data_IF_829740317907
#
_entry.id   IF_829740317907
#
_cell.length_a   1.000
_cell.length_b   1.000
_cell.length_c   1.000
_cell.angle_alpha   90.00
_cell.angle_beta   90.00
_cell.angle_gamma   90.00
#
_symmetry.space_group_name_H-M   'P 1'
#
loop_
_entity.id
_entity.type
_entity.pdbx_description
1 polymer ?
#
# COMPACT_ATOMS: atom_id res chain seq x y z
N UNK A 1 -11.03 19.58 -26.81
CA UNK A 1 -11.13 18.33 -26.91
C UNK A 1 -11.56 18.35 -25.35
N UNK A 2 -12.84 17.46 -25.12
CA UNK A 2 -13.74 17.68 -23.69
C UNK A 2 -12.86 17.30 -22.43
N UNK A 3 -12.96 18.20 -22.01
CA UNK A 3 -12.30 17.80 -20.48
C UNK A 3 -13.24 17.22 -19.42
N UNK A 4 -13.76 16.19 -19.89
CA UNK A 4 -15.09 15.12 -19.28
C UNK A 4 -14.18 15.36 -17.95
N UNK A 5 -14.60 15.82 -16.67
CA UNK A 5 -14.49 15.74 -15.09
C UNK A 5 -14.53 14.40 -14.90
N UNK A 6 -13.38 13.79 -14.53
CA UNK A 6 -13.58 12.28 -14.50
C UNK A 6 -13.70 12.23 -13.24
N UNK A 7 -14.96 11.31 -12.32
CA UNK A 7 -14.88 11.88 -11.14
C UNK A 7 -14.30 10.60 -10.46
N UNK A 8 -13.71 11.80 -8.82
CA UNK A 8 -12.62 10.83 -8.50
C UNK A 8 -13.51 9.76 -7.78
N UNK A 9 -12.39 8.85 -7.62
CA UNK A 9 -12.10 7.42 -7.02
C UNK A 9 -11.64 7.66 -5.67
N UNK A 10 -12.16 7.12 -4.74
CA UNK A 10 -11.39 7.22 -3.01
C UNK A 10 -11.16 5.39 -2.93
N UNK A 11 -10.01 5.47 -2.44
CA UNK A 11 -9.19 4.01 -2.76
C UNK A 11 -8.48 3.83 -1.68
N UNK A 12 -9.09 2.75 -0.91
CA UNK A 12 -9.04 2.41 0.73
C UNK A 12 -8.10 1.28 0.28
N UNK A 13 -6.30 0.86 0.34
CA UNK A 13 -5.80 -0.02 0.86
C UNK A 13 -5.49 -0.24 1.92
N UNK A 14 -4.93 -2.10 2.07
CA UNK A 14 -5.09 -2.33 2.80
C UNK A 14 -4.31 -3.77 3.14
N UNK A 15 -3.43 -4.02 3.87
CA UNK A 15 -2.33 -5.54 4.71
C UNK A 15 -3.35 -6.66 4.61
N UNK A 16 -2.63 -7.50 3.85
CA UNK A 16 -3.76 -8.91 4.62
C UNK A 16 -3.94 -9.12 5.92
N UNK A 17 -3.99 -9.90 6.68
CA UNK A 17 -3.48 -10.59 7.39
C UNK A 17 -2.38 -11.48 8.12
N UNK A 18 -2.12 -11.29 9.22
CA UNK A 18 -0.94 -12.11 9.71
C UNK A 18 -0.87 -13.27 9.34
N UNK A 19 0.61 -13.57 9.14
CA UNK A 19 0.96 -15.35 8.55
C UNK A 19 2.14 -15.05 9.25
N UNK A 20 2.22 -16.77 9.87
CA UNK A 20 3.37 -17.11 10.69
C UNK A 20 4.80 -16.71 10.14
N UNK A 21 4.88 -16.70 9.12
CA UNK A 21 6.68 -15.83 8.12
C UNK A 21 6.13 -14.38 8.56
N UNK A 22 5.50 -13.92 8.71
CA UNK A 22 5.41 -12.75 9.39
C UNK A 22 6.04 -12.40 10.60
N UNK A 23 6.05 -13.27 11.37
CA UNK A 23 6.54 -13.42 12.93
C UNK A 23 7.77 -13.31 12.90
N UNK A 24 7.88 -14.85 11.90
CA UNK A 24 9.56 -15.08 11.84
C UNK A 24 10.37 -14.46 11.23
N UNK A 25 9.94 -13.27 10.62
CA UNK A 25 10.51 -12.09 9.59
C UNK A 25 11.11 -12.77 8.76
N UNK A 26 10.20 -13.90 7.92
CA UNK A 26 10.62 -14.34 6.23
C UNK A 26 9.90 -14.12 5.36
N UNK A 27 11.03 -13.21 4.49
CA UNK A 27 10.16 -13.12 2.95
C UNK A 27 9.42 -14.49 2.45
N UNK A 28 7.95 -13.66 2.08
CA UNK A 28 7.40 -14.67 1.57
C UNK A 28 6.84 -14.11 0.11
N UNK A 29 7.41 -13.47 -0.69
CA UNK A 29 7.20 -13.05 -2.14
C UNK A 29 5.89 -13.77 -2.50
N UNK A 30 5.66 -14.60 -3.60
CA UNK A 30 4.57 -15.38 -4.00
C UNK A 30 4.33 -16.61 -3.43
N UNK A 31 5.04 -17.29 -2.40
CA UNK A 31 4.55 -17.95 -1.95
C UNK A 31 3.21 -18.33 -1.18
N UNK A 32 2.91 -19.33 -1.06
CA UNK A 32 1.19 -19.32 -0.54
C UNK A 32 0.81 -19.47 0.62
N UNK A 33 1.04 -18.55 1.85
CA UNK A 33 1.04 -18.93 3.32
C UNK A 33 -0.31 -18.12 3.15
N UNK A 34 -0.86 -18.98 4.53
CA UNK A 34 -2.24 -18.93 5.13
C UNK A 34 -1.59 -17.81 5.92
N UNK A 35 -2.97 -17.05 6.17
CA UNK A 35 -2.97 -16.11 7.21
C UNK A 35 -3.64 -17.58 8.94
N UNK A 36 -2.48 -16.64 9.97
CA UNK A 36 -2.88 -17.40 11.40
C UNK A 36 -4.31 -16.37 11.80
N UNK A 37 -4.81 -16.80 12.91
CA UNK A 37 -6.16 -16.91 13.31
C UNK A 37 -6.09 -15.53 13.83
N UNK A 38 -5.08 -15.12 14.12
CA UNK A 38 -4.91 -13.38 14.62
C UNK A 38 -5.03 -12.82 13.26
N UNK A 39 -4.36 -13.39 12.22
CA UNK A 39 -4.75 -12.59 10.64
C UNK A 39 -6.22 -12.83 10.27
N UNK A 40 -6.67 -13.74 10.73
CA UNK A 40 -8.76 -13.56 10.61
C UNK A 40 -9.27 -12.36 11.47
N UNK A 41 -8.96 -12.40 12.54
CA UNK A 41 -9.06 -11.09 13.50
C UNK A 41 -8.90 -9.31 12.97
N UNK A 42 -7.81 -9.65 12.23
CA UNK A 42 -7.11 -8.17 11.84
C UNK A 42 -7.98 -8.39 10.35
N UNK A 43 -8.30 -8.87 9.71
CA UNK A 43 -9.46 -9.05 8.74
C UNK A 43 -10.66 -9.00 8.93
N UNK A 44 -11.24 -9.20 9.98
CA UNK A 44 -12.93 -8.61 10.20
C UNK A 44 -12.67 -6.93 11.36
N UNK A 45 -11.61 -7.20 11.88
CA UNK A 45 -11.37 -5.02 12.20
C UNK A 45 -11.21 -4.37 11.05
N UNK A 46 -10.25 -4.42 10.02
CA UNK A 46 -10.42 -4.29 9.13
C UNK A 46 -12.12 -4.00 8.02
N UNK A 47 -12.80 -4.90 7.93
CA UNK A 47 -14.11 -5.17 7.60
C UNK A 47 -15.21 -4.19 8.48
N UNK A 48 -14.98 -3.98 9.31
CA UNK A 48 -15.21 -3.09 10.31
C UNK A 48 -15.31 -1.69 9.93
N UNK A 49 -13.72 -1.28 10.00
CA UNK A 49 -13.30 0.31 9.31
C UNK A 49 -14.15 0.52 8.21
N UNK A 50 -13.79 -0.81 7.13
CA UNK A 50 -14.96 -0.43 5.89
C UNK A 50 -16.06 -0.73 5.72
N UNK A 51 -17.15 -1.03 6.76
CA UNK A 51 -18.55 -0.83 6.49
C UNK A 51 -18.89 0.46 6.43
N UNK A 52 -18.60 1.74 6.98
CA UNK A 52 -19.00 2.84 7.22
C UNK A 52 -18.30 3.56 6.04
N UNK A 53 -17.19 3.34 4.91
CA UNK A 53 -16.74 3.90 4.24
C UNK A 53 -17.47 3.80 2.79
N UNK A 54 -18.67 2.98 2.69
CA UNK A 54 -19.84 3.04 1.09
C UNK A 54 -19.16 2.38 0.37
N UNK A 55 -17.94 1.60 0.75
CA UNK A 55 -16.85 0.90 0.08
C UNK A 55 -18.15 -0.19 -1.64
N UNK A 56 -17.89 0.15 -2.93
CA UNK A 56 -18.76 -0.36 -3.96
C UNK A 56 -18.06 -1.38 -4.58
N UNK A 57 -16.52 -1.65 -4.30
CA UNK A 57 -15.98 -2.02 -5.11
C UNK A 57 -14.64 -3.33 -4.61
N UNK A 58 -14.27 -4.58 -4.16
CA UNK A 58 -13.73 -5.10 -2.94
C UNK A 58 -12.87 -5.53 -4.48
N UNK A 59 -11.49 -5.24 -4.69
CA UNK A 59 -10.49 -5.94 -5.02
C UNK A 59 -9.01 -6.69 -3.79
N UNK A 60 -8.72 -7.24 -4.84
CA UNK A 60 -7.66 -8.14 -3.91
C UNK A 60 -6.48 -9.24 -4.76
N UNK A 61 -5.05 -9.02 -4.04
CA UNK A 61 -4.18 -9.72 -4.66
C UNK A 61 -4.60 -11.38 -4.47
N UNK A 62 -4.61 -12.05 -5.32
CA UNK A 62 -4.78 -13.85 -5.82
C UNK A 62 -4.05 -14.61 -4.96
N UNK A 63 -3.28 -13.74 -4.12
CA UNK A 63 -2.44 -14.82 -3.03
C UNK A 63 -2.77 -15.30 -1.92
N UNK A 64 -2.58 -16.56 -1.33
CA UNK A 64 -3.59 -17.45 -0.34
C UNK A 64 -4.27 -16.04 0.74
N UNK A 65 -2.97 -15.61 1.29
CA UNK A 65 -3.61 -14.13 2.44
C UNK A 65 -4.14 -12.99 2.16
N UNK A 66 -3.98 -13.17 1.01
CA UNK A 66 -4.32 -11.78 0.56
C UNK A 66 -6.48 -12.04 0.11
N UNK A 67 -6.52 -13.17 -0.75
CA UNK A 67 -7.41 -14.18 -1.04
C UNK A 67 -8.55 -14.25 0.39
N UNK A 68 -7.51 -15.26 1.67
CA UNK A 68 -8.30 -15.21 2.61
C UNK A 68 -8.84 -14.08 3.28
N UNK A 69 -7.98 -13.06 3.51
CA UNK A 69 -8.16 -11.80 4.18
C UNK A 69 -9.76 -11.11 3.51
N UNK A 70 -9.44 -11.06 2.46
CA UNK A 70 -10.65 -10.61 1.35
C UNK A 70 -12.24 -11.30 1.24
N UNK A 71 -12.37 -12.83 1.93
CA UNK A 71 -13.24 -13.32 1.86
C UNK A 71 -13.87 -12.77 3.16
N UNK A 72 -13.14 -12.67 3.99
CA UNK A 72 -13.56 -12.28 5.29
C UNK A 72 -14.35 -10.97 5.43
N UNK A 73 -13.36 -10.00 5.08
CA UNK A 73 -13.88 -8.63 4.85
C UNK A 73 -14.97 -8.84 3.74
N UNK A 74 -15.21 -9.50 2.38
CA UNK A 74 -16.54 -9.39 2.04
C UNK A 74 -17.90 -10.03 2.53
N UNK A 75 -17.65 -11.03 3.35
CA UNK A 75 -19.06 -11.19 4.41
C UNK A 75 -19.31 -9.97 5.13
N UNK A 76 -18.81 -9.34 5.51
CA UNK A 76 -19.12 -8.10 6.09
C UNK A 76 -19.42 -6.95 4.99
N UNK A 77 -19.04 -6.73 4.33
CA UNK A 77 -19.62 -5.53 3.22
C UNK A 77 -20.39 -6.07 2.11
N UNK A 78 -20.76 -7.30 2.38
CA UNK A 78 -21.82 -8.14 1.24
C UNK A 78 -21.70 -7.73 -0.30
N UNK A 79 -20.16 -7.99 -0.50
CA UNK A 79 -18.97 -7.91 -1.90
C UNK A 79 -18.57 -9.52 -2.14
N UNK A 80 -18.50 -9.22 -3.37
CA UNK A 80 -17.54 -10.42 -4.02
C UNK A 80 -16.45 -9.63 -4.74
N UNK A 81 -15.39 -10.56 -3.80
CA UNK A 81 -13.82 -10.26 -4.07
C UNK A 81 -13.40 -9.91 -5.47
N UNK A 82 -12.98 -8.86 -6.67
CA UNK A 82 -12.32 -9.56 -7.58
C UNK A 82 -10.63 -9.52 -7.71
N UNK A 83 -10.32 -10.79 -8.27
CA UNK A 83 -8.99 -11.20 -7.74
C UNK A 83 -8.17 -10.26 -8.92
N UNK A 84 -7.44 -10.05 -8.59
CA UNK A 84 -5.81 -9.90 -9.97
C UNK A 84 -4.45 -10.24 -9.14
N UNK A 85 -3.70 -10.99 -9.97
CA UNK A 85 -2.43 -11.35 -9.80
C UNK A 85 -1.65 -9.98 -9.80
N UNK A 86 -2.03 -8.77 -10.66
CA UNK A 86 -1.20 -7.82 -10.69
C UNK A 86 -1.13 -7.02 -9.50
N UNK A 87 -1.88 -7.47 -8.09
CA UNK A 87 -1.81 -6.61 -7.04
C UNK A 87 -0.84 -7.77 -5.97
N UNK A 88 -0.35 -9.17 -6.36
CA UNK A 88 0.61 -9.87 -5.79
C UNK A 88 1.92 -8.80 -5.15
N UNK A 89 2.05 -9.14 -4.27
CA UNK A 89 3.30 -8.81 -3.63
C UNK A 89 4.83 -8.86 -4.90
N UNK A 90 6.06 -8.09 -4.33
CA UNK A 90 6.93 -7.80 -5.42
C UNK A 90 7.50 -9.94 -5.30
N UNK A 91 8.00 -9.66 -6.38
CA UNK A 91 8.28 -11.60 -6.53
C UNK A 91 9.97 -11.64 -5.80
N UNK A 92 10.12 -12.24 -4.96
CA UNK A 92 11.47 -11.93 -4.14
C UNK A 92 12.60 -13.13 -5.02
N UNK A 93 12.06 -14.02 -5.94
CA UNK A 93 13.02 -14.53 -6.55
C UNK A 93 13.63 -15.97 -5.29
N UNK A 94 14.81 -15.61 -5.10
CA UNK A 94 15.93 -16.76 -4.55
C UNK A 94 15.62 -16.41 -3.31
N UNK A 95 15.19 -14.89 -2.98
CA UNK A 95 15.06 -14.43 -1.29
C UNK A 95 13.81 -14.77 -0.73
N UNK A 96 12.88 -15.05 -1.59
CA UNK A 96 11.89 -16.38 -1.03
C UNK A 96 12.22 -17.41 0.05
N UNK A 97 11.55 -17.49 1.34
CA UNK A 97 11.57 -18.21 2.20
C UNK A 97 13.13 -18.09 3.23
N UNK A 98 13.68 -17.00 2.76
CA UNK A 98 14.99 -16.42 3.52
C UNK A 98 14.63 -15.74 4.78
N UNK A 99 15.10 -15.99 5.86
CA UNK A 99 15.08 -14.80 7.28
C UNK A 99 15.36 -13.90 6.80
N UNK A 100 14.59 -12.62 6.97
CA UNK A 100 15.43 -10.85 6.98
C UNK A 100 16.65 -11.06 7.92
N UNK A 101 17.40 -12.01 8.73
CA UNK A 101 18.67 -12.04 9.29
C UNK A 101 19.81 -12.55 8.47
N UNK A 102 19.05 -13.76 7.60
CA UNK A 102 19.73 -13.89 6.33
C UNK A 102 20.64 -13.39 5.17
N UNK A 103 19.19 -12.46 4.98
CA UNK A 103 19.68 -11.99 3.71
C UNK A 103 20.83 -11.40 3.47
N UNK A 104 21.82 -10.33 4.20
CA UNK A 104 22.87 -9.83 4.33
C UNK A 104 23.99 -11.19 3.74
N UNK A 105 23.70 -12.71 4.51
CA UNK A 105 24.83 -13.79 4.07
C UNK A 105 24.71 -14.63 3.12
N UNK A 106 23.77 -14.51 2.36
CA UNK A 106 23.02 -15.02 0.94
C UNK A 106 23.43 -14.06 -0.36
N UNK A 107 22.99 -12.50 -0.34
CA UNK A 107 22.94 -11.65 -1.14
C UNK A 107 24.07 -10.61 -1.08
N UNK A 108 24.99 -10.41 0.13
CA UNK A 108 25.87 -9.57 0.39
C UNK A 108 25.26 -8.60 1.51
N UNK A 109 26.51 -8.30 2.05
CA UNK A 109 26.58 -7.05 2.93
C UNK A 109 25.70 -5.76 2.67
N UNK A 110 25.25 -5.16 3.92
CA UNK A 110 24.04 -4.32 3.47
C UNK A 110 23.20 -4.68 2.24
N UNK A 111 22.61 -5.47 1.61
CA UNK A 111 21.67 -5.99 0.71
C UNK A 111 20.42 -5.51 1.66
N UNK A 112 19.99 -5.84 2.56
CA UNK A 112 18.63 -5.95 3.04
C UNK A 112 18.25 -4.40 3.24
N UNK A 113 19.34 -3.65 3.76
CA UNK A 113 19.26 -2.21 4.07
C UNK A 113 19.02 -1.78 2.30
N UNK A 114 19.69 -1.90 1.46
CA UNK A 114 19.55 -1.06 -0.20
C UNK A 114 18.46 -1.51 -0.61
N UNK A 115 17.55 -2.82 -0.25
CA UNK A 115 16.59 -3.49 -0.31
C UNK A 115 15.22 -2.42 0.17
N UNK A 116 15.64 -2.00 1.60
CA UNK A 116 14.11 -1.18 1.98
C UNK A 116 14.53 0.04 2.01
N UNK A 117 15.37 0.82 1.68
CA UNK A 117 15.94 2.09 0.88
C UNK A 117 15.31 2.25 -0.31
N UNK A 118 14.38 3.90 0.18
CA UNK A 118 13.75 4.76 -0.87
C UNK A 118 14.19 5.30 -1.58
N UNK A 119 15.72 5.25 -2.04
CA UNK A 119 16.44 5.83 -3.07
C UNK A 119 16.13 5.36 -4.11
N UNK A 120 16.08 6.13 -5.08
CA UNK A 120 15.77 5.73 -6.35
C UNK A 120 16.95 5.13 -7.27
N UNK A 121 18.14 5.36 -6.62
CA UNK A 121 19.26 4.68 -6.48
C UNK A 121 19.05 2.98 -6.78
N UNK A 122 18.18 2.41 -5.73
CA UNK A 122 17.96 1.24 -5.08
C UNK A 122 16.52 0.82 -6.16
N UNK A 123 15.99 1.38 -6.55
CA UNK A 123 14.80 0.96 -7.33
C UNK A 123 14.59 0.05 -8.86
N UNK A 124 15.88 0.04 -9.02
CA UNK A 124 16.34 -1.48 -10.00
C UNK A 124 16.88 -2.81 -9.09
N UNK A 125 17.18 -2.17 -7.59
CA UNK A 125 17.58 -3.46 -7.23
C UNK A 125 16.73 -4.78 -7.24
N UNK A 126 16.89 -5.94 -7.07
CA UNK A 126 15.98 -7.01 -7.26
C UNK A 126 16.59 -8.42 -6.43
N UNK A 127 16.28 -9.02 -5.90
CA UNK A 127 17.09 -10.51 -5.93
C UNK A 127 17.35 -11.69 -6.90
N UNK A 128 17.60 -12.15 -7.23
CA UNK A 128 18.27 -13.28 -7.97
C UNK A 128 17.29 -13.24 -8.57
N UNK A 129 16.77 -13.75 -10.02
CA UNK A 129 15.47 -13.64 -10.36
C UNK A 129 13.98 -13.65 -9.69
N UNK A 130 14.25 -12.37 -9.24
CA UNK A 130 12.90 -11.62 -8.49
C UNK A 130 12.77 -10.54 -9.23
N UNK A 131 11.92 -9.87 -9.03
CA UNK A 131 11.05 -8.62 -9.76
C UNK A 131 11.94 -7.12 -8.29
N UNK A 132 12.12 -6.32 -9.73
CA UNK A 132 12.80 -4.87 -9.01
C UNK A 132 11.63 -4.18 -8.67
N UNK A 133 12.24 -3.28 -7.75
CA UNK A 133 10.91 -2.04 -6.85
C UNK A 133 10.48 -1.42 -7.93
N UNK A 134 11.23 -1.08 -9.37
CA UNK A 134 10.79 -0.53 -10.31
C UNK A 134 9.52 -1.47 -11.16
N UNK A 135 10.04 -2.52 -11.68
CA UNK A 135 8.78 -3.13 -12.40
C UNK A 135 7.52 -3.52 -11.56
N UNK A 136 7.88 -3.90 -10.38
CA UNK A 136 6.30 -4.60 -9.46
C UNK A 136 5.66 -2.80 -9.90
N UNK A 137 6.58 -1.06 -9.03
CA UNK A 137 6.41 -0.30 -9.38
C UNK A 137 5.23 -0.11 -10.53
N UNK A 138 5.40 -0.79 -11.88
CA UNK A 138 4.92 -0.32 -12.76
C UNK A 138 3.51 -1.03 -13.09
N UNK A 139 4.09 -2.58 -12.83
CA UNK A 139 2.70 -3.49 -12.78
C UNK A 139 1.64 -2.90 -11.71
N UNK A 140 1.63 -2.39 -10.37
CA UNK A 140 0.86 -1.95 -9.71
C UNK A 140 0.14 -0.27 -10.16
N UNK A 141 1.18 0.13 -10.65
CA UNK A 141 0.52 1.90 -11.46
C UNK A 141 -0.57 1.29 -12.69
N UNK A 142 -0.20 0.06 -13.48
CA UNK A 142 -0.45 0.39 -14.65
C UNK A 142 -2.12 -0.45 -14.30
N UNK A 143 -2.00 -1.22 -13.03
CA UNK A 143 -3.58 -1.79 -13.09
C UNK A 143 -4.48 -1.04 -11.87
N UNK A 144 -3.92 0.20 -11.36
CA UNK A 144 -4.37 1.16 -10.76
C UNK A 144 -4.86 2.54 -11.60
N UNK A 145 -4.28 2.72 -12.85
CA UNK A 145 -5.09 3.26 -13.96
C UNK A 145 -6.39 3.15 -14.82
N UNK A 146 -6.09 1.48 -14.89
CA UNK A 146 -6.72 0.92 -15.52
C UNK A 146 -8.51 0.39 -14.58
N UNK A 147 -7.76 0.52 -13.37
CA UNK A 147 -9.36 0.15 -12.36
C UNK A 147 -10.15 1.58 -12.28
N UNK A 148 -9.25 2.43 -11.50
CA UNK A 148 -9.56 4.05 -11.55
C UNK A 148 -10.84 4.36 -12.71
N UNK A 149 -10.10 3.99 -13.96
CA UNK A 149 -10.75 3.85 -15.47
C UNK A 149 -12.62 3.46 -15.17
N UNK A 150 -12.25 1.81 -14.96
CA UNK A 150 -13.33 1.08 -15.23
C UNK A 150 -14.31 1.04 -14.30
N UNK A 151 -13.77 2.09 -12.62
CA UNK A 151 -14.77 2.29 -11.74
C UNK A 151 -14.59 3.56 -11.61
N UNK A 152 -14.92 4.30 -12.25
CA UNK A 152 -14.85 5.90 -12.40
C UNK A 152 -15.70 5.94 -11.29
N UNK A 153 -15.63 6.91 -10.27
CA UNK A 153 -16.18 7.77 -9.08
C UNK A 153 -17.16 6.41 -8.24
N UNK A 154 -16.39 5.72 -8.14
CA UNK A 154 -16.62 4.35 -7.24
C UNK A 154 -15.31 4.59 -6.13
N UNK A 155 -16.26 3.93 -4.95
CA UNK A 155 -15.82 3.37 -3.58
C UNK A 155 -14.68 2.60 -3.68
N UNK A 156 -13.37 2.11 -3.59
CA UNK A 156 -13.17 0.92 -4.11
C UNK A 156 -11.87 0.91 -2.57
N UNK A 157 -12.33 -0.91 -2.55
CA UNK A 157 -10.99 -1.25 -1.09
C UNK A 157 -10.20 -2.27 -2.11
N UNK A 158 -8.69 -2.33 -2.01
CA UNK A 158 -7.94 -3.11 -2.24
C UNK A 158 -7.40 -3.75 -1.03
N UNK A 159 -7.05 -5.37 -0.75
CA UNK A 159 -6.47 -5.98 -0.10
C UNK A 159 -5.26 -6.37 -0.78
N UNK A 160 -3.72 -5.87 -0.51
CA UNK A 160 -2.51 -6.20 -0.78
C UNK A 160 -1.77 -6.44 -0.18
N UNK A 161 -0.34 -6.21 -0.05
CA UNK A 161 0.79 -6.26 0.57
C UNK A 161 1.34 -5.30 1.45
N UNK A 162 2.67 -5.60 2.32
CA UNK A 162 3.14 -4.70 2.97
C UNK A 162 4.29 -3.81 1.89
N UNK A 163 4.82 -4.22 1.34
CA UNK A 163 6.33 -3.72 0.11
C UNK A 163 5.16 -2.71 -0.88
N UNK A 164 3.99 -3.70 -1.35
CA UNK A 164 3.45 -2.65 -2.22
C UNK A 164 3.11 -1.36 -1.75
N UNK A 165 1.86 -1.45 -0.28
CA UNK A 165 1.62 -0.48 -0.06
C UNK A 165 2.84 0.42 0.19
N UNK A 166 3.58 0.19 0.80
CA UNK A 166 5.35 0.98 1.13
C UNK A 166 5.36 1.60 -0.07
N UNK A 167 5.32 1.21 -1.52
CA UNK A 167 5.96 1.67 -2.49
C UNK A 167 4.73 2.80 -2.88
N UNK A 168 3.08 1.99 -2.79
CA UNK A 168 2.42 3.37 -3.41
C UNK A 168 2.52 4.57 -2.60
N UNK A 169 2.78 4.22 -0.90
CA UNK A 169 2.73 5.78 -0.45
C UNK A 169 3.90 6.68 -0.82
N UNK A 170 4.74 6.13 -1.45
CA UNK A 170 6.53 6.84 -1.61
C UNK A 170 6.03 7.37 -3.19
N UNK A 171 5.40 6.38 -4.18
CA UNK A 171 4.67 7.23 -5.21
C UNK A 171 3.44 7.86 -5.01
N UNK A 172 2.55 8.03 -4.19
CA UNK A 172 1.30 8.84 -4.79
C UNK A 172 0.80 10.02 -3.86
N UNK A 173 2.02 9.60 -2.41
CA UNK A 173 1.66 10.50 -1.30
C UNK A 173 3.07 11.43 -1.26
N UNK A 174 3.48 12.18 -1.98
CA UNK A 174 4.37 12.88 -2.52
C UNK A 174 4.78 13.79 -1.19
N UNK A 175 5.97 13.42 -0.91
CA UNK A 175 7.05 13.36 0.47
C UNK A 175 7.48 15.19 -0.05
N UNK A 176 7.44 16.10 -1.13
CA UNK A 176 7.35 17.24 -1.75
C UNK A 176 6.20 17.75 -2.91
N UNK A 177 5.12 19.00 -2.59
CA UNK A 177 4.35 19.71 -3.62
C UNK A 177 2.86 19.23 -3.07
N UNK A 178 2.64 20.18 -3.05
CA UNK A 178 1.04 20.95 -3.07
C UNK A 178 -0.21 19.78 -2.85
N UNK A 179 -1.18 20.17 -1.97
CA UNK A 179 -1.86 21.22 -1.61
C UNK A 179 -2.48 21.17 -0.12
N UNK A 180 -2.68 22.17 0.57
CA UNK A 180 -3.52 22.50 1.51
C UNK A 180 -4.67 22.42 1.37
N UNK A 181 -4.61 21.43 2.61
CA UNK A 181 -5.53 20.74 3.97
C UNK A 181 -4.80 19.82 4.85
N UNK A 182 -4.61 20.09 6.13
CA UNK A 182 -4.52 19.15 7.01
C UNK A 182 -5.57 18.16 7.01
N UNK A 183 -4.91 16.83 6.52
CA UNK A 183 -5.82 15.27 7.20
C UNK A 183 -5.89 15.74 8.91
N UNK A 184 -7.46 16.27 9.26
CA UNK A 184 -7.34 15.51 10.88
C UNK A 184 -7.08 14.36 10.60
N UNK A 185 -6.03 13.85 11.35
CA UNK A 185 -5.72 12.26 11.83
C UNK A 185 -7.21 12.43 12.90
N UNK A 186 -8.12 11.67 12.54
CA UNK A 186 -8.76 11.42 13.42
C UNK A 186 -8.79 10.33 14.27
N UNK A 187 -7.90 10.66 15.71
CA UNK A 187 -7.36 10.20 16.38
C UNK A 187 -8.39 9.94 17.29
N UNK A 188 -9.27 9.26 17.45
CA UNK A 188 -10.03 9.17 18.86
C UNK A 188 -10.68 10.59 19.63
N UNK A 189 -12.34 10.36 19.09
CA UNK A 189 -13.53 11.05 20.08
C UNK A 189 -12.68 10.74 21.81
N UNK A 190 -11.96 11.58 22.64
CA UNK A 190 -11.52 11.55 23.71
C UNK A 190 -11.56 13.63 24.18
N UNK A 191 -12.82 14.20 24.61
CA UNK A 191 -13.01 15.39 25.07
C UNK A 191 -11.55 16.35 25.91
N UNK A 192 -11.88 17.35 25.61
CA UNK A 192 -11.55 18.65 26.06
C UNK A 192 -10.49 19.50 26.13
N UNK A 193 -11.04 20.82 25.69
CA UNK A 193 -10.93 22.12 26.05
C UNK A 193 -8.84 22.10 26.05
N UNK A 194 -8.83 22.89 25.28
CA UNK A 194 -7.66 24.76 25.94
C UNK A 194 -7.09 25.36 24.40
N UNK A 195 -7.86 26.64 24.57
CA UNK A 195 -7.45 27.69 23.47
C UNK A 195 -5.42 27.89 23.34
N UNK A 196 -4.89 27.33 22.39
CA UNK A 196 -3.88 28.21 22.39
C UNK A 196 -3.43 28.83 20.66
N UNK A 197 -2.83 29.56 20.52
CA UNK A 197 -3.06 30.32 19.16
C UNK A 197 -2.00 29.45 18.32
N UNK A 198 -1.95 29.59 17.24
CA UNK A 198 -0.84 29.40 16.02
C UNK A 198 -0.08 30.63 15.64
N UNK A 199 1.48 29.66 15.58
CA UNK A 199 2.03 30.56 15.26
C UNK A 199 2.22 30.07 13.42
N UNK A 200 3.04 31.36 12.99
CA UNK A 200 3.15 30.80 11.15
C UNK A 200 4.35 30.67 10.98
N UNK A 201 3.93 30.00 10.13
CA UNK A 201 5.95 29.10 9.93
C UNK A 201 5.31 27.97 8.65
N UNK A 202 5.35 28.57 7.50
CA UNK A 202 5.16 27.43 6.03
C UNK A 202 5.47 26.46 5.67
N UNK A 203 7.12 26.40 6.60
CA UNK A 203 8.20 25.53 6.31
C UNK A 203 8.16 24.12 7.07
N UNK A 204 7.94 24.39 8.49
CA UNK A 204 7.49 23.34 9.47
C UNK A 204 6.15 22.52 9.09
N UNK A 205 5.12 22.63 8.50
CA UNK A 205 4.45 21.72 8.10
C UNK A 205 4.95 20.83 6.60
N UNK A 206 5.69 20.52 5.87
CA UNK A 206 6.23 20.37 5.09
C UNK A 206 7.07 19.15 5.63
N UNK A 207 8.43 19.36 6.26
CA UNK A 207 8.93 18.71 7.05
C UNK A 207 8.27 17.98 7.90
N UNK A 208 7.69 17.89 8.73
CA UNK A 208 6.48 17.31 9.40
C UNK A 208 5.80 16.35 8.74
N UNK A 209 4.92 16.38 7.53
CA UNK A 209 4.39 15.36 7.28
C UNK A 209 5.63 14.85 6.14
N UNK A 210 6.99 15.12 6.00
CA UNK A 210 7.56 13.83 5.21
C UNK A 210 7.78 13.04 6.17
N UNK A 211 8.33 13.55 7.23
CA UNK A 211 8.71 12.68 8.31
C UNK A 211 7.42 11.65 9.12
N UNK A 212 6.52 12.04 9.09
CA UNK A 212 4.95 11.26 9.26
C UNK A 212 4.88 10.28 8.36
N UNK A 213 5.02 10.61 6.63
CA UNK A 213 4.74 9.71 5.68
C UNK A 213 6.39 8.52 5.57
N UNK A 214 7.60 9.08 6.24
CA UNK A 214 8.65 8.10 6.29
C UNK A 214 8.49 7.02 7.28
N UNK A 215 7.91 7.79 8.48
CA UNK A 215 7.30 7.11 9.78
C UNK A 215 6.57 5.74 9.46
N UNK A 216 5.00 6.24 8.02
CA UNK A 216 3.93 4.92 8.14
C UNK A 216 4.92 4.27 7.20
N UNK A 217 5.76 4.46 6.27
CA UNK A 217 6.57 3.86 5.23
C UNK A 217 7.03 2.66 5.77
N UNK A 218 7.64 3.07 7.00
CA UNK A 218 8.58 1.94 8.14
C UNK A 218 7.75 1.12 8.23
N UNK A 219 6.29 1.04 8.79
CA UNK A 219 5.34 0.80 9.98
C UNK A 219 4.41 -0.24 9.70
N UNK A 220 4.02 0.22 8.25
CA UNK A 220 3.11 -1.04 7.86
C UNK A 220 2.85 -1.75 8.27
N UNK A 221 1.52 -1.94 9.71
CA UNK A 221 1.34 -3.37 9.97
C UNK A 221 0.47 -4.23 9.31
N UNK A 222 0.24 -5.66 9.60
CA UNK A 222 -0.93 -6.39 9.04
C UNK A 222 -2.22 -5.76 9.21
N UNK A 223 -2.66 -5.64 8.94
CA UNK A 223 -4.70 -4.56 9.59
C UNK A 223 -4.28 -3.09 9.25
N UNK A 224 -3.66 -2.62 8.80
CA UNK A 224 -4.00 -1.21 8.23
C UNK A 224 -4.27 -1.28 6.88
N UNK A 225 -5.00 -0.32 7.30
CA UNK A 225 -5.94 1.00 6.02
C UNK A 225 -5.23 1.90 5.53
N UNK A 226 -5.48 2.51 4.25
CA UNK A 226 -4.63 4.01 3.88
C UNK A 226 -5.55 4.22 2.46
N UNK A 227 -5.96 5.45 2.31
CA UNK A 227 -6.94 6.17 1.84
C UNK A 227 -6.04 7.09 0.82
N UNK A 228 -6.53 6.63 -0.66
CA UNK A 228 -5.99 7.52 -1.74
C UNK A 228 -6.99 8.08 -2.69
N UNK A 229 -6.67 9.49 -3.27
CA UNK A 229 -7.72 9.59 -4.23
C UNK A 229 -7.10 9.04 -5.62
N UNK A 230 -7.88 9.03 -6.71
CA UNK A 230 -7.46 8.43 -8.37
C UNK A 230 -6.10 9.88 -8.48
N UNK A 231 -6.87 10.48 -8.21
CA UNK A 231 -6.25 12.45 -8.60
C UNK A 231 -4.85 11.96 -8.46
N UNK A 232 -4.11 11.36 -7.25
CA UNK A 232 -2.91 11.13 -6.68
C UNK A 232 -2.05 10.28 -7.86
N UNK A 233 -2.95 9.40 -8.18
CA UNK A 233 -2.56 7.95 -8.99
C UNK A 233 -2.40 8.78 -10.35
N UNK A 234 -3.43 9.21 -10.90
CA UNK A 234 -3.26 9.66 -12.13
C UNK A 234 -2.53 10.95 -12.30
N UNK A 235 -1.87 12.09 -11.50
CA UNK A 235 -0.68 13.09 -11.71
C UNK A 235 0.85 12.13 -12.20
N UNK A 236 0.56 10.68 -11.59
CA UNK A 236 1.90 10.21 -12.64
C UNK A 236 2.05 9.79 -13.45
N UNK A 237 1.12 9.65 -14.37
CA UNK A 237 1.02 9.11 -15.77
C UNK A 237 2.28 9.06 -16.72
N UNK A 238 3.06 9.88 -16.31
CA UNK A 238 4.67 10.08 -16.86
C UNK A 238 5.58 8.84 -16.54
N UNK A 239 5.40 8.02 -15.34
CA UNK A 239 5.52 6.66 -15.67
C UNK A 239 5.71 5.66 -16.73
N UNK A 240 4.34 5.49 -17.48
CA UNK A 240 4.10 4.49 -18.63
C UNK A 240 4.57 5.06 -19.95
N UNK A 241 6.18 5.59 -19.76
CA UNK A 241 7.02 5.94 -21.01
C UNK A 241 7.74 5.12 -21.00
N UNK A 242 8.34 4.18 -20.63
CA UNK A 242 9.51 3.39 -20.72
C UNK A 242 9.04 2.25 -21.45
N UNK A 243 8.97 2.03 -22.90
CA UNK A 243 9.14 0.90 -23.49
C UNK A 243 10.06 0.01 -22.89
N UNK A 244 9.32 -1.19 -22.70
CA UNK A 244 9.84 -2.39 -22.26
C UNK A 244 10.32 -3.07 -23.82
N UNK A 245 12.09 -3.63 -24.00
CA UNK A 245 12.87 -3.70 -24.59
C UNK A 245 12.21 -4.58 -26.00
#
# INVERSE_FOLDING_TARGET
MKNTFKKSNILYVFRHGETDWNKEGRLQGHLEIPITETGERQAESIASILENKGVEILLSSDLKRAKRTSEIVSKILGLNPIFDSNFREVFLGEGQGKLISEVDFYFGKSFWERWNNHDPAYDELHFPNGESKREMDYRIHHSLLRITELFSGRVIALCTHGFVMTRMLKMYKNLSQNSDRPLQLDLSDKAENSTHSLPKGRSAGFETRRKLIEQKISNIQNGECIKFHSEEILSREKLSTVKTP
#
